data_IF_307721379028
#
_entry.id   IF_307721379028
#
_cell.length_a   1.000
_cell.length_b   1.000
_cell.length_c   1.000
_cell.angle_alpha   90.00
_cell.angle_beta   90.00
_cell.angle_gamma   90.00
#
_symmetry.space_group_name_H-M   'P 1'
#
loop_
_entity.id
_entity.type
_entity.pdbx_description
1 polymer ?
#
# COMPACT_ATOMS: atom_id res chain seq x y z
N UNK A 1 19.77 -5.59 50.57
CA UNK A 1 19.87 -4.49 50.22
C UNK A 1 19.73 -4.00 49.21
N UNK A 2 19.30 -2.75 48.24
CA UNK A 2 19.14 -2.35 46.99
C UNK A 2 18.72 -3.53 45.82
N UNK A 3 18.14 -3.17 44.89
CA UNK A 3 17.52 -2.03 45.06
C UNK A 3 16.16 -2.30 43.16
N UNK A 4 14.66 -2.50 43.56
CA UNK A 4 13.65 -2.74 42.25
C UNK A 4 13.42 -1.44 41.66
N UNK A 5 13.85 -1.00 40.60
CA UNK A 5 13.22 0.31 39.98
C UNK A 5 12.49 -0.32 39.13
N UNK A 6 10.87 0.40 39.46
CA UNK A 6 9.68 0.20 38.58
C UNK A 6 9.98 1.26 37.88
N UNK A 7 9.36 0.40 36.55
CA UNK A 7 9.26 1.06 35.45
C UNK A 7 7.80 1.35 34.94
N UNK A 8 7.44 2.26 34.94
CA UNK A 8 6.05 3.45 34.73
C UNK A 8 5.81 2.48 33.43
N UNK A 9 5.13 2.13 32.97
CA UNK A 9 4.15 2.49 31.82
C UNK A 9 3.45 3.45 31.34
N UNK A 10 4.23 3.95 30.68
CA UNK A 10 3.55 5.54 29.91
C UNK A 10 3.04 4.78 28.73
N UNK A 11 1.62 5.05 29.09
CA UNK A 11 0.65 4.76 28.36
C UNK A 11 0.61 5.96 26.86
N UNK A 12 0.02 5.55 25.62
CA UNK A 12 0.12 6.15 24.56
C UNK A 12 -0.94 7.47 24.92
N UNK A 13 -0.41 8.45 24.65
CA UNK A 13 -1.83 9.67 24.64
C UNK A 13 -2.50 9.44 23.09
N UNK A 14 -3.11 8.61 22.91
CA UNK A 14 -4.29 8.92 21.73
C UNK A 14 -5.63 10.29 22.23
N UNK A 15 -4.65 11.80 21.53
CA UNK A 15 -5.78 12.66 22.23
C UNK A 15 -5.78 13.39 20.73
N UNK A 16 -6.42 13.37 20.00
CA UNK A 16 -7.27 14.01 18.84
C UNK A 16 -7.81 15.20 19.43
N UNK A 17 -7.75 15.98 20.48
CA UNK A 17 -7.74 17.00 21.22
C UNK A 17 -6.68 17.96 20.95
N UNK A 18 -6.98 19.10 19.56
CA UNK A 18 -6.35 20.18 19.52
C UNK A 18 -6.73 20.92 20.98
N UNK A 19 -5.76 21.37 21.60
CA UNK A 19 -5.85 22.20 22.84
C UNK A 19 -6.48 23.39 22.42
N UNK A 20 -7.51 23.63 22.54
CA UNK A 20 -8.74 24.81 22.51
C UNK A 20 -7.92 25.57 23.62
N UNK A 21 -6.79 26.68 23.19
CA UNK A 21 -6.75 28.14 23.56
C UNK A 21 -7.06 28.76 22.24
N UNK A 22 -7.75 29.30 21.77
CA UNK A 22 -7.95 30.58 21.00
C UNK A 22 -8.92 30.56 20.40
N UNK A 23 -10.39 30.80 21.23
CA UNK A 23 -11.30 30.71 21.06
C UNK A 23 -11.81 32.23 20.64
N UNK A 24 -11.60 32.64 19.40
CA UNK A 24 -12.35 34.07 18.92
C UNK A 24 -13.73 33.89 19.24
N UNK A 25 -14.43 34.54 19.79
CA UNK A 25 -15.51 34.36 20.13
C UNK A 25 -16.73 34.72 18.76
N UNK A 26 -17.21 33.78 17.93
CA UNK A 26 -18.21 34.11 16.78
C UNK A 26 -19.74 33.93 17.65
N UNK A 27 -20.14 34.61 17.33
CA UNK A 27 -22.04 34.51 18.00
C UNK A 27 -22.45 34.49 16.50
N UNK A 28 -23.48 33.35 16.38
CA UNK A 28 -23.94 33.35 15.26
C UNK A 28 -25.18 33.21 15.55
N UNK A 29 -25.62 34.86 15.35
CA UNK A 29 -27.71 34.95 15.52
C UNK A 29 -28.14 34.03 13.96
N UNK A 30 -29.26 33.52 14.69
CA UNK A 30 -30.01 32.91 14.19
C UNK A 30 -30.82 34.07 13.40
N UNK A 31 -31.27 33.74 12.02
CA UNK A 31 -32.36 34.96 11.22
C UNK A 31 -33.72 34.36 11.79
N UNK A 32 -34.05 35.17 12.68
CA UNK A 32 -35.91 35.56 12.48
C UNK A 32 -36.41 36.51 12.59
N UNK A 33 -37.00 37.44 11.64
CA UNK A 33 -36.66 38.88 12.50
C UNK A 33 -38.30 39.57 13.03
N UNK A 34 -37.79 40.48 13.32
CA UNK A 34 -38.71 41.33 13.57
C UNK A 34 -37.87 43.07 13.55
N UNK A 35 -39.08 44.10 12.60
CA UNK A 35 -38.74 45.38 12.46
C UNK A 35 -39.08 46.08 13.87
N UNK A 36 -37.41 46.63 13.84
CA UNK A 36 -37.16 48.22 14.07
C UNK A 36 -35.72 48.43 14.13
N UNK A 37 -35.02 49.44 13.92
CA UNK A 37 -34.10 49.86 13.82
C UNK A 37 -33.22 50.13 14.51
N UNK A 38 -31.47 49.18 13.90
CA UNK A 38 -30.45 49.71 14.48
C UNK A 38 -29.16 49.17 13.69
N UNK A 39 -28.12 50.35 13.61
CA UNK A 39 -27.11 50.28 13.06
C UNK A 39 -26.72 48.97 12.16
N UNK A 40 -26.31 49.16 10.76
CA UNK A 40 -25.57 48.27 9.63
C UNK A 40 -24.48 48.07 9.89
N UNK A 41 -23.47 47.35 11.22
CA UNK A 41 -22.46 47.28 11.52
C UNK A 41 -22.19 45.60 10.38
N UNK A 42 -22.10 46.34 8.71
CA UNK A 42 -21.53 45.03 7.77
C UNK A 42 -20.09 45.37 8.47
N UNK A 43 -19.74 43.93 8.98
CA UNK A 43 -18.35 43.53 9.44
C UNK A 43 -17.68 43.40 8.88
N UNK A 44 -16.52 44.61 8.54
CA UNK A 44 -15.92 44.73 7.52
C UNK A 44 -14.71 43.42 8.04
N UNK A 45 -15.50 42.32 7.88
CA UNK A 45 -13.65 41.37 7.94
C UNK A 45 -12.44 41.57 7.31
N UNK A 46 -11.75 42.72 8.58
CA UNK A 46 -10.26 42.87 7.97
C UNK A 46 -10.26 41.87 6.93
N UNK A 47 -9.48 42.21 5.93
CA UNK A 47 -9.01 41.24 4.50
C UNK A 47 -7.83 40.98 5.13
N UNK A 48 -6.98 41.11 6.07
CA UNK A 48 -5.59 40.39 7.17
C UNK A 48 -6.19 39.51 7.76
N UNK A 49 -7.51 39.10 8.71
CA UNK A 49 -7.87 38.15 9.41
C UNK A 49 -8.52 36.91 8.73
N UNK A 50 -9.38 37.29 7.46
CA UNK A 50 -9.01 36.32 6.06
C UNK A 50 -7.64 35.29 5.65
N UNK A 51 -7.13 36.65 5.24
CA UNK A 51 -6.02 36.20 4.88
C UNK A 51 -4.79 35.36 6.04
N UNK A 52 -4.57 35.59 7.27
CA UNK A 52 -4.39 34.93 8.22
C UNK A 52 -4.63 33.42 8.25
N UNK A 53 -6.38 33.51 8.39
CA UNK A 53 -7.26 31.71 8.10
C UNK A 53 -6.77 31.05 6.81
N UNK A 54 -6.58 31.72 5.71
CA UNK A 54 -6.29 30.66 4.44
C UNK A 54 -4.92 30.42 5.01
N UNK A 55 -3.99 31.39 5.15
CA UNK A 55 -2.61 30.93 5.53
C UNK A 55 -2.32 30.12 6.59
N UNK A 56 -3.03 29.72 7.68
CA UNK A 56 -2.68 28.54 8.26
C UNK A 56 -3.40 27.35 7.96
N UNK A 57 -4.74 27.25 6.72
CA UNK A 57 -4.69 26.63 6.22
C UNK A 57 -4.25 25.70 5.16
N UNK A 58 -3.42 26.99 4.57
CA UNK A 58 -2.27 26.69 3.58
C UNK A 58 -1.24 25.45 4.30
N UNK A 59 -0.62 25.96 5.54
CA UNK A 59 0.20 25.09 6.00
C UNK A 59 0.24 23.90 6.70
N UNK A 60 -1.61 24.29 7.23
CA UNK A 60 -1.89 22.51 7.60
C UNK A 60 -1.76 21.63 6.65
N UNK A 61 -2.24 22.11 5.32
CA UNK A 61 -2.62 21.43 4.28
C UNK A 61 -1.34 21.00 3.64
N UNK A 62 0.04 22.01 3.47
CA UNK A 62 1.50 21.21 3.31
C UNK A 62 1.85 20.31 4.45
N UNK A 63 1.66 20.89 5.58
CA UNK A 63 2.35 19.60 6.64
C UNK A 63 1.38 18.29 6.45
N UNK A 64 0.38 18.44 6.51
CA UNK A 64 -0.43 16.87 6.23
C UNK A 64 0.26 16.19 5.05
N UNK A 65 0.34 17.20 4.25
CA UNK A 65 0.71 16.67 2.57
C UNK A 65 2.41 15.96 2.43
N UNK A 66 3.19 16.74 3.61
CA UNK A 66 4.39 16.71 3.92
C UNK A 66 4.52 14.86 4.61
N UNK A 67 3.71 14.35 5.70
CA UNK A 67 3.31 13.66 6.77
C UNK A 67 3.66 12.40 5.30
N UNK A 68 1.94 12.49 4.66
CA UNK A 68 1.70 11.33 3.78
C UNK A 68 2.69 11.26 2.96
N UNK A 69 3.77 11.88 2.14
CA UNK A 69 4.94 11.91 1.36
C UNK A 69 5.80 10.98 1.71
N UNK A 70 5.99 11.52 3.24
CA UNK A 70 6.94 10.90 4.13
C UNK A 70 6.58 9.26 4.30
N UNK A 71 5.21 8.86 4.72
CA UNK A 71 4.51 7.54 4.98
C UNK A 71 4.70 6.60 3.44
N UNK A 72 4.50 7.46 2.46
CA UNK A 72 4.70 6.82 1.06
C UNK A 72 6.23 5.88 1.00
N UNK A 73 7.26 6.86 1.60
CA UNK A 73 8.61 6.57 1.51
C UNK A 73 8.99 5.54 2.10
N UNK A 74 8.55 5.62 3.21
CA UNK A 74 8.53 4.75 4.52
C UNK A 74 7.93 3.33 4.11
N UNK A 75 6.90 3.69 3.39
CA UNK A 75 6.27 2.11 2.62
C UNK A 75 7.13 1.42 1.73
N UNK A 76 7.11 2.27 0.79
CA UNK A 76 8.12 1.98 -0.48
C UNK A 76 9.95 1.17 -0.31
N UNK A 77 10.44 1.56 0.91
CA UNK A 77 11.30 1.04 1.50
C UNK A 77 11.34 -0.40 2.27
N UNK A 78 9.96 -0.52 2.50
CA UNK A 78 9.99 -1.90 3.22
C UNK A 78 9.21 -2.85 2.13
N UNK A 79 9.00 -2.63 1.12
CA UNK A 79 9.07 -3.74 -0.46
C UNK A 79 10.28 -3.91 -0.74
N UNK A 80 9.94 -5.96 -0.86
CA UNK A 80 10.95 -6.64 -1.49
C UNK A 80 11.53 -6.33 -2.83
N UNK A 81 11.34 -5.40 -2.99
CA UNK A 81 12.67 -4.65 -3.86
C UNK A 81 13.35 -3.76 -4.03
N UNK A 82 14.58 -4.22 -4.62
CA UNK A 82 16.14 -3.11 -4.62
C UNK A 82 15.55 -1.92 -4.44
N UNK A 83 16.74 -0.94 -3.85
CA UNK A 83 16.15 0.80 -3.47
C UNK A 83 16.45 0.94 -4.35
N UNK A 84 17.50 1.10 -5.34
CA UNK A 84 17.18 1.99 -6.37
C UNK A 84 16.07 1.93 -7.06
N UNK A 85 15.00 0.54 -7.20
CA UNK A 85 13.77 0.93 -7.65
C UNK A 85 12.79 1.46 -6.58
N UNK A 86 12.96 0.61 -5.33
CA UNK A 86 11.58 1.49 -4.76
C UNK A 86 11.40 2.89 -5.19
N UNK A 87 12.89 3.73 -4.80
CA UNK A 87 13.42 4.88 -4.50
C UNK A 87 12.05 5.98 -5.85
N UNK A 88 12.32 5.27 -6.84
CA UNK A 88 11.54 5.80 -8.18
C UNK A 88 9.91 5.69 -8.19
N UNK A 89 9.57 4.98 -7.68
CA UNK A 89 7.85 4.48 -7.40
C UNK A 89 7.38 5.81 -7.50
N UNK A 90 6.13 5.72 -8.01
CA UNK A 90 5.19 6.70 -7.92
C UNK A 90 4.34 6.15 -6.62
N UNK A 91 3.26 7.04 -6.57
CA UNK A 91 2.62 6.77 -5.08
C UNK A 91 1.37 5.91 -5.41
N UNK A 92 1.07 5.57 -7.07
CA UNK A 92 -0.42 4.85 -7.38
C UNK A 92 0.14 3.15 -7.07
N UNK A 93 1.75 3.23 -7.80
CA UNK A 93 2.91 2.06 -7.60
C UNK A 93 3.22 1.28 -6.47
N UNK A 94 3.46 2.78 -5.83
CA UNK A 94 3.54 2.44 -4.05
C UNK A 94 2.47 1.66 -3.46
N UNK A 95 1.38 1.21 -3.42
CA UNK A 95 0.15 1.41 -3.07
C UNK A 95 -0.40 -0.29 -4.10
N UNK A 96 -0.46 -0.15 -4.94
CA UNK A 96 -0.49 -1.35 -6.30
C UNK A 96 0.28 -2.57 -5.61
N UNK A 97 1.40 -2.32 -5.39
CA UNK A 97 2.65 -3.25 -5.64
C UNK A 97 2.55 -3.88 -3.84
N UNK A 98 2.50 -2.69 -2.74
CA UNK A 98 2.03 -3.16 -1.55
C UNK A 98 0.56 -3.92 -1.36
N UNK A 99 -0.32 -4.11 -1.71
CA UNK A 99 -1.47 -4.49 -1.99
C UNK A 99 -1.16 -6.44 -2.69
N UNK A 100 -0.68 -6.14 -4.17
CA UNK A 100 -0.44 -7.35 -4.28
C UNK A 100 0.61 -8.33 -3.71
N UNK A 101 1.67 -7.69 -2.71
CA UNK A 101 2.57 -8.07 -1.79
C UNK A 101 1.66 -8.97 -1.05
N UNK A 102 0.82 -8.18 0.00
CA UNK A 102 0.27 -8.78 1.12
C UNK A 102 -0.93 -9.79 0.42
N UNK A 103 -1.79 -9.60 -0.77
CA UNK A 103 -2.27 -10.63 -1.36
C UNK A 103 -1.57 -11.77 -1.63
N UNK A 104 -0.45 -11.76 -2.30
CA UNK A 104 0.69 -13.03 -2.22
C UNK A 104 1.57 -13.50 -1.13
N UNK A 105 1.54 -12.72 0.29
CA UNK A 105 2.10 -13.12 1.19
C UNK A 105 0.65 -14.78 2.14
N UNK A 106 -0.82 -13.97 1.76
CA UNK A 106 -1.51 -14.18 2.08
C UNK A 106 -1.84 -15.75 1.48
N UNK A 107 -1.61 -15.76 0.00
CA UNK A 107 -1.88 -16.91 -0.87
C UNK A 107 -0.98 -17.28 -0.54
N UNK A 108 0.47 -17.40 -0.39
CA UNK A 108 1.60 -18.59 0.39
C UNK A 108 1.36 -19.32 1.59
N UNK A 109 0.67 -18.69 2.34
CA UNK A 109 0.21 -18.94 3.88
C UNK A 109 -0.47 -19.98 3.55
N UNK A 110 -2.12 -19.52 2.68
CA UNK A 110 -2.96 -20.73 2.36
C UNK A 110 -2.48 -21.84 1.37
N UNK A 111 -1.52 -22.37 0.70
CA UNK A 111 -1.21 -23.34 -0.01
C UNK A 111 -1.03 -24.36 0.76
N UNK A 112 -1.16 -25.71 -0.58
CA UNK A 112 -1.25 -26.67 0.54
C UNK A 112 0.26 -27.40 -0.17
N UNK A 113 1.28 -27.58 -0.10
CA UNK A 113 2.36 -27.38 1.38
C UNK A 113 2.22 -25.95 1.31
N UNK A 114 2.27 -24.79 2.39
CA UNK A 114 2.91 -23.53 2.30
C UNK A 114 3.40 -23.25 1.86
N UNK A 115 4.04 -22.50 1.14
CA UNK A 115 5.59 -22.15 0.92
C UNK A 115 6.16 -22.08 1.89
N UNK A 116 6.11 -21.00 2.34
CA UNK A 116 7.14 -20.82 3.86
C UNK A 116 7.23 -21.72 4.88
N UNK A 117 7.03 -22.82 4.69
CA UNK A 117 7.67 -24.27 5.42
C UNK A 117 8.73 -24.53 5.30
N UNK A 118 9.96 -24.39 6.13
CA UNK A 118 11.03 -24.97 6.03
C UNK A 118 11.03 -26.03 4.95
N UNK A 119 11.98 -25.75 3.74
CA UNK A 119 12.10 -27.26 2.42
C UNK A 119 12.47 -28.39 3.59
N UNK A 120 11.55 -29.19 3.13
CA UNK A 120 11.52 -30.67 3.24
C UNK A 120 12.95 -31.64 2.79
N UNK A 121 13.87 -31.05 4.48
CA UNK A 121 14.85 -31.08 3.86
C UNK A 121 16.06 -32.26 2.65
N UNK A 122 16.82 -31.42 1.76
CA UNK A 122 17.59 -31.85 1.22
C UNK A 122 18.86 -32.52 1.85
N UNK A 123 18.59 -33.12 3.42
CA UNK A 123 19.57 -33.90 4.08
C UNK A 123 20.10 -35.25 3.90
N UNK A 124 19.78 -35.56 2.53
CA UNK A 124 20.32 -36.79 1.92
C UNK A 124 21.25 -36.41 1.09
N UNK A 125 21.93 -35.49 0.67
CA UNK A 125 22.70 -35.26 -0.69
C UNK A 125 24.48 -35.35 0.21
N UNK A 126 25.18 -36.31 0.40
CA UNK A 126 26.86 -36.14 0.21
C UNK A 126 27.45 -34.64 -0.37
N UNK A 127 27.10 -33.60 -0.36
CA UNK A 127 27.61 -32.42 -0.76
C UNK A 127 28.40 -31.95 0.14
N UNK A 128 29.43 -30.98 -0.22
CA UNK A 128 29.86 -30.53 0.92
C UNK A 128 29.18 -28.90 1.21
N UNK A 129 28.93 -28.84 2.73
CA UNK A 129 28.14 -27.71 3.56
C UNK A 129 28.17 -26.47 3.00
N UNK A 130 29.27 -26.27 2.36
CA UNK A 130 29.47 -24.94 1.78
C UNK A 130 28.83 -25.02 0.85
N UNK A 131 28.56 -25.92 -0.56
CA UNK A 131 27.97 -25.88 -1.45
C UNK A 131 26.52 -25.76 -1.27
N UNK A 132 26.28 -26.81 -0.49
CA UNK A 132 24.28 -26.47 -0.23
C UNK A 132 23.96 -25.51 0.34
N UNK A 133 25.09 -24.50 1.14
CA UNK A 133 24.90 -22.77 2.02
C UNK A 133 24.47 -21.93 0.77
N UNK A 134 25.90 -22.47 0.12
CA UNK A 134 25.77 -21.10 -1.22
C UNK A 134 24.19 -21.50 -2.67
N UNK A 135 24.17 -22.18 -2.39
CA UNK A 135 23.19 -22.61 -3.46
C UNK A 135 21.93 -22.67 -2.92
N UNK A 136 21.68 -23.01 -1.66
CA UNK A 136 20.09 -22.20 -0.99
C UNK A 136 20.24 -20.75 -0.71
N UNK A 137 21.18 -20.43 -0.42
CA UNK A 137 21.37 -18.75 -0.94
C UNK A 137 20.43 -18.18 -1.87
N UNK A 138 20.99 -18.58 -2.99
CA UNK A 138 20.55 -18.12 -4.30
C UNK A 138 19.97 -18.80 -4.88
N UNK A 139 18.78 -19.96 -4.89
CA UNK A 139 18.44 -20.91 -4.78
C UNK A 139 17.31 -20.37 -5.78
N UNK A 140 16.28 -19.22 -5.41
CA UNK A 140 15.63 -18.24 -6.09
C UNK A 140 15.92 -18.11 -7.87
N UNK A 141 17.54 -17.75 -7.48
CA UNK A 141 18.08 -17.16 -8.74
C UNK A 141 18.13 -18.17 -10.09
N UNK A 142 18.66 -19.00 -9.16
CA UNK A 142 19.12 -20.43 -9.58
C UNK A 142 17.91 -20.98 -10.54
N UNK A 143 16.96 -21.16 -9.80
CA UNK A 143 15.33 -21.19 -10.50
C UNK A 143 15.13 -20.82 -11.60
N UNK A 144 15.14 -19.22 -10.92
CA UNK A 144 14.40 -18.73 -12.57
C UNK A 144 15.42 -18.66 -13.69
N UNK A 145 16.72 -18.85 -13.00
CA UNK A 145 17.87 -18.47 -14.76
C UNK A 145 17.59 -19.68 -15.15
N UNK A 146 17.38 -21.11 -14.93
CA UNK A 146 17.15 -22.25 -15.29
C UNK A 146 16.18 -22.68 -16.18
N UNK A 147 14.75 -21.49 -15.59
CA UNK A 147 13.37 -21.87 -16.87
C UNK A 147 14.00 -21.18 -18.08
N UNK A 148 13.43 -21.69 -19.08
CA UNK A 148 13.27 -20.96 -20.29
C UNK A 148 11.78 -20.45 -20.29
N UNK A 149 11.78 -19.50 -19.94
CA UNK A 149 10.43 -18.60 -19.40
C UNK A 149 10.44 -18.02 -18.01
N UNK A 150 9.13 -17.21 -17.54
CA UNK A 150 9.26 -16.57 -16.39
C UNK A 150 7.93 -17.06 -15.50
N UNK A 151 8.11 -16.86 -14.00
CA UNK A 151 7.23 -17.25 -13.32
C UNK A 151 5.92 -16.41 -13.21
N UNK A 152 4.70 -16.81 -13.04
CA UNK A 152 3.67 -15.85 -12.47
C UNK A 152 2.93 -16.50 -11.10
N UNK A 153 2.00 -15.75 -10.59
CA UNK A 153 1.06 -16.09 -9.46
C UNK A 153 0.19 -15.12 -9.48
N UNK A 154 -1.22 -15.70 -9.87
CA UNK A 154 -2.32 -14.74 -10.22
C UNK A 154 -2.84 -14.89 -8.89
N UNK A 155 -4.05 -13.32 -9.11
CA UNK A 155 -5.33 -13.75 -7.58
C UNK A 155 -6.66 -14.17 -8.83
N UNK A 156 -7.45 -15.34 -7.88
CA UNK A 156 -9.11 -15.30 -8.46
C UNK A 156 -9.27 -14.38 -9.32
N UNK A 157 -8.86 -13.31 -9.22
CA UNK A 157 -9.44 -11.75 -10.16
C UNK A 157 -8.43 -11.00 -11.43
N UNK A 158 -7.83 -12.51 -11.55
CA UNK A 158 -6.87 -12.55 -13.06
C UNK A 158 -5.65 -11.44 -12.68
N UNK A 159 -5.32 -10.89 -11.53
CA UNK A 159 -4.12 -9.65 -10.90
C UNK A 159 -3.10 -10.61 -10.74
N UNK A 160 -1.87 -9.91 -10.92
CA UNK A 160 -0.61 -10.58 -11.11
C UNK A 160 -0.23 -10.33 -9.46
N UNK A 161 0.17 -11.32 -8.54
CA UNK A 161 0.32 -11.42 -7.27
C UNK A 161 1.85 -11.44 -7.53
N UNK A 162 2.51 -12.65 -8.27
CA UNK A 162 3.74 -12.41 -8.57
C UNK A 162 4.25 -12.46 -9.85
N UNK A 163 5.57 -12.07 -10.48
CA UNK A 163 5.32 -12.27 -11.92
C UNK A 163 7.05 -12.09 -11.89
N UNK A 164 7.95 -12.97 -12.34
CA UNK A 164 9.33 -12.65 -12.04
C UNK A 164 10.24 -11.77 -13.02
N UNK A 165 11.08 -11.32 -12.71
CA UNK A 165 12.06 -10.17 -13.06
C UNK A 165 12.32 -10.80 -14.76
N UNK A 166 12.59 -12.04 -15.13
CA UNK A 166 12.73 -12.60 -16.27
C UNK A 166 11.70 -12.28 -17.72
N UNK A 167 10.21 -11.87 -16.70
CA UNK A 167 9.42 -11.46 -17.75
C UNK A 167 9.86 -10.78 -18.77
N UNK A 168 10.70 -9.88 -18.74
CA UNK A 168 11.86 -8.53 -19.16
C UNK A 168 12.92 -9.30 -20.47
N UNK A 169 13.00 -10.37 -20.45
CA UNK A 169 13.48 -11.28 -21.54
C UNK A 169 12.59 -11.52 -22.41
N UNK A 170 11.72 -12.05 -22.06
CA UNK A 170 10.82 -12.65 -22.76
C UNK A 170 9.99 -11.75 -23.81
N UNK A 171 9.19 -10.87 -22.70
CA UNK A 171 8.01 -9.89 -23.50
C UNK A 171 8.50 -8.51 -23.54
N UNK A 172 10.04 -7.71 -22.82
CA UNK A 172 9.63 -6.40 -22.85
C UNK A 172 9.19 -5.78 -22.24
N UNK A 173 8.35 -6.55 -21.03
CA UNK A 173 7.37 -5.46 -19.83
C UNK A 173 8.29 -5.44 -18.39
N UNK A 174 7.76 -4.61 -17.98
CA UNK A 174 8.67 -4.51 -16.49
C UNK A 174 8.14 -5.21 -15.03
N UNK A 175 8.62 -6.21 -14.49
CA UNK A 175 7.80 -6.89 -13.08
C UNK A 175 7.20 -6.33 -12.43
N UNK A 176 7.73 -4.66 -12.20
CA UNK A 176 7.05 -3.55 -11.80
C UNK A 176 5.70 -2.94 -12.03
N UNK A 177 5.82 -2.94 -13.69
CA UNK A 177 3.85 -2.47 -14.41
C UNK A 177 3.14 -3.09 -14.34
N UNK A 178 3.93 -4.64 -14.02
CA UNK A 178 2.94 -5.85 -14.32
C UNK A 178 2.18 -6.51 -13.14
N UNK A 179 3.05 -6.47 -11.83
CA UNK A 179 2.35 -6.64 -10.33
C UNK A 179 1.09 -5.67 -10.09
N UNK A 180 0.18 -6.68 -9.53
CA UNK A 180 -1.45 -5.88 -9.44
C UNK A 180 -2.26 -5.49 -10.48
N UNK A 181 -1.63 -5.50 -11.93
CA UNK A 181 -2.10 -5.35 -12.79
C UNK A 181 -3.17 -6.39 -13.48
N UNK A 182 -3.81 -6.46 -14.39
CA UNK A 182 -4.92 -7.38 -15.13
C UNK A 182 -4.24 -8.28 -15.67
N UNK A 183 -4.31 -9.71 -15.78
CA UNK A 183 -3.79 -10.38 -16.95
C UNK A 183 -4.22 -10.05 -18.37
N UNK A 184 -5.31 -9.84 -18.52
CA UNK A 184 -6.44 -9.00 -19.82
C UNK A 184 -5.40 -7.86 -20.10
N UNK A 185 -4.75 -7.29 -19.55
CA UNK A 185 -4.29 -5.55 -19.95
C UNK A 185 -3.21 -6.25 -20.90
N UNK A 186 -2.68 -7.49 -20.77
CA UNK A 186 -1.21 -7.31 -21.52
C UNK A 186 -1.62 -9.07 -22.16
N UNK A 187 -2.79 -10.03 -22.53
CA UNK A 187 -3.07 -11.09 -23.36
C UNK A 187 -4.24 -10.25 -24.79
N UNK A 188 -3.66 -11.06 -25.75
CA UNK A 188 -4.34 -10.46 -26.50
C UNK A 188 -5.91 -11.11 -26.90
N UNK A 189 -6.59 -9.96 -26.83
CA UNK A 189 -8.34 -9.35 -26.46
C UNK A 189 -8.55 -11.01 -27.43
N UNK A 190 -8.54 -11.70 -28.31
CA UNK A 190 -8.79 -13.24 -29.02
C UNK A 190 -9.02 -13.89 -28.02
N UNK A 191 -7.97 -14.12 -27.12
CA UNK A 191 -7.62 -14.98 -26.22
C UNK A 191 -8.08 -14.93 -24.36
N UNK A 192 -8.89 -14.04 -24.01
CA UNK A 192 -9.53 -13.18 -23.28
C UNK A 192 -10.03 -14.52 -22.49
N UNK A 193 -11.21 -14.77 -23.34
CA UNK A 193 -12.31 -16.14 -23.11
C UNK A 193 -11.49 -17.42 -22.59
N UNK A 194 -10.83 -17.75 -23.60
CA UNK A 194 -9.93 -19.13 -22.58
C UNK A 194 -8.98 -18.46 -21.70
N UNK A 195 -8.27 -17.40 -21.49
CA UNK A 195 -7.77 -17.26 -19.90
C UNK A 195 -8.65 -17.15 -19.17
N UNK A 196 -9.81 -16.32 -19.09
CA UNK A 196 -10.53 -16.28 -18.04
C UNK A 196 -11.28 -17.61 -17.89
N UNK A 197 -11.33 -18.86 -18.62
CA UNK A 197 -11.92 -19.92 -18.42
C UNK A 197 -10.65 -20.83 -17.62
N UNK A 198 -9.45 -20.62 -18.20
CA UNK A 198 -8.40 -21.76 -17.57
C UNK A 198 -8.10 -21.30 -16.25
N UNK A 199 -8.46 -19.68 -16.20
CA UNK A 199 -8.39 -19.55 -14.40
C UNK A 199 -9.23 -18.79 -14.02
N UNK A 200 -10.57 -19.86 -14.33
CA UNK A 200 -11.59 -20.00 -13.50
C UNK A 200 -12.56 -18.39 -13.02
N UNK A 201 -11.81 -17.63 -13.49
CA UNK A 201 -12.36 -16.01 -13.49
C UNK A 201 -13.97 -16.00 -13.62
N UNK A 202 -14.55 -15.75 -12.83
CA UNK A 202 -16.32 -15.70 -12.78
C UNK A 202 -16.68 -14.06 -13.01
N UNK A 203 -16.94 -13.86 -13.95
CA UNK A 203 -17.72 -12.81 -13.97
C UNK A 203 -18.89 -12.01 -13.30
N UNK A 204 -18.67 -11.45 -12.71
CA UNK A 204 -19.26 -10.89 -10.93
C UNK A 204 -20.33 -11.88 -10.17
N UNK A 205 -19.57 -12.07 -8.94
CA UNK A 205 -20.34 -12.39 -8.18
C UNK A 205 -20.52 -10.70 -6.48
N UNK A 206 -19.55 -10.02 -7.11
CA UNK A 206 -19.62 -8.92 -5.81
C UNK A 206 -20.59 -7.48 -5.98
N UNK A 207 -21.10 -7.52 -6.94
CA UNK A 207 -22.21 -6.38 -7.50
C UNK A 207 -23.81 -6.86 -6.92
N UNK A 208 -24.17 -8.08 -6.22
CA UNK A 208 -25.18 -8.18 -5.83
C UNK A 208 -25.93 -8.61 -4.49
N UNK A 209 -24.83 -8.03 -3.73
CA UNK A 209 -25.05 -8.28 -1.83
C UNK A 209 -25.36 -6.96 -1.28
N UNK A 210 -25.51 -5.46 -1.99
CA UNK A 210 -25.70 -4.35 -1.79
C UNK A 210 -26.75 -3.50 -1.93
N UNK A 211 -27.72 -4.75 -2.68
CA UNK A 211 -29.00 -4.20 -3.24
C UNK A 211 -30.00 -4.47 -3.13
N UNK A 212 -30.23 -5.11 -1.75
CA UNK A 212 -31.44 -5.55 -1.91
C UNK A 212 -32.10 -4.97 -0.44
#
# INVERSE_FOLDING_TARGET
MSNALSMSNSGFPHSWIVSGQDFCPITYSSIQGHNSGVSSNLATVEPGLIELRKEKSRDAARSRRGKENYEFYELAKMLPLPAAITSQLDKASIIRLTISYLKLKEFSENGVPSWCKEPIGFQNYNAPQYFNEMFETHLGTHILQSLDGFAISTGVDGRFLYISETVSIYLGLSQVEMTGSSIFDYVHKNDHAEVEQQLGIKKGAEYASYGG
#
